data_IF_429041225662
#
_entry.id   IF_429041225662
#
_cell.length_a   1.000
_cell.length_b   1.000
_cell.length_c   1.000
_cell.angle_alpha   90.00
_cell.angle_beta   90.00
_cell.angle_gamma   90.00
#
_symmetry.space_group_name_H-M   'P 1'
#
loop_
_entity.id
_entity.type
_entity.pdbx_description
1 polymer ?
#
# COMPACT_ATOMS: atom_id res chain seq x y z
N UNK A 1 1.99 4.16 15.16
CA UNK A 1 3.31 4.54 14.47
C UNK A 1 3.73 6.23 14.31
N UNK A 2 4.62 6.47 14.95
CA UNK A 2 5.18 7.95 15.26
C UNK A 2 5.25 8.58 13.53
N UNK A 3 5.82 7.90 13.13
CA UNK A 3 5.89 8.10 11.40
C UNK A 3 6.11 7.26 10.42
N UNK A 4 5.70 7.51 9.00
CA UNK A 4 5.51 6.37 8.34
C UNK A 4 6.44 7.20 6.64
N UNK A 5 6.90 6.60 6.11
CA UNK A 5 7.51 6.82 4.75
C UNK A 5 7.57 5.69 3.28
N UNK A 6 7.37 6.81 2.40
CA UNK A 6 7.17 6.24 1.18
C UNK A 6 8.59 6.39 0.10
N UNK A 7 9.13 5.37 -0.75
CA UNK A 7 9.77 5.81 -1.59
C UNK A 7 9.04 5.11 -2.45
N UNK A 8 8.93 5.65 -3.83
CA UNK A 8 8.12 4.56 -5.14
C UNK A 8 8.56 5.25 -6.46
N UNK A 9 8.29 4.36 -7.52
CA UNK A 9 8.80 4.99 -8.65
C UNK A 9 7.70 4.61 -9.55
N UNK A 10 7.49 4.76 -10.90
CA UNK A 10 5.87 5.08 -11.46
C UNK A 10 5.27 6.63 -12.03
N UNK A 11 4.15 6.52 -12.17
CA UNK A 11 3.51 7.65 -12.51
C UNK A 11 2.96 8.15 -11.97
N UNK A 12 2.29 9.66 -11.86
CA UNK A 12 1.95 10.46 -11.09
C UNK A 12 0.72 9.53 -10.59
N UNK A 13 0.11 8.94 -10.66
CA UNK A 13 -0.77 7.37 -9.83
C UNK A 13 -0.31 7.23 -8.50
N UNK A 14 0.70 6.60 -9.07
CA UNK A 14 1.29 5.65 -8.02
C UNK A 14 2.11 6.62 -6.56
N UNK A 15 2.63 7.67 -7.23
CA UNK A 15 3.31 8.27 -6.08
C UNK A 15 1.69 9.36 -5.05
N UNK A 16 0.68 9.06 -6.25
CA UNK A 16 -0.55 10.16 -5.39
C UNK A 16 -0.83 8.93 -4.21
N UNK A 17 -1.15 7.63 -4.54
CA UNK A 17 -1.36 6.55 -3.92
C UNK A 17 -0.63 5.76 -3.36
N UNK A 18 0.81 6.13 -3.00
CA UNK A 18 1.47 5.93 -1.86
C UNK A 18 1.66 6.63 -1.01
N UNK A 19 1.51 8.44 -1.38
CA UNK A 19 1.38 9.12 -0.59
C UNK A 19 0.11 9.42 0.32
N UNK A 20 -1.08 8.73 -0.19
CA UNK A 20 -2.48 8.73 0.78
C UNK A 20 -2.63 7.57 1.08
N UNK A 21 -1.91 6.62 1.49
CA UNK A 21 -1.47 5.24 2.07
C UNK A 21 -0.73 5.52 3.14
N UNK A 22 0.27 6.02 3.32
CA UNK A 22 1.26 6.89 4.20
C UNK A 22 -0.18 8.06 5.25
N UNK A 23 -1.00 9.10 4.71
CA UNK A 23 -1.39 9.57 5.00
C UNK A 23 -2.28 8.80 6.41
N UNK A 24 -3.46 7.74 5.28
CA UNK A 24 -4.06 6.92 5.99
C UNK A 24 -3.91 5.84 7.24
N UNK A 25 -2.41 5.60 7.22
CA UNK A 25 -1.66 4.69 7.98
C UNK A 25 -1.10 6.22 9.79
N UNK A 26 -0.62 6.79 9.40
CA UNK A 26 -0.18 7.36 10.28
C UNK A 26 -0.90 8.09 11.39
N UNK A 27 0.03 7.50 12.44
CA UNK A 27 -0.78 7.81 13.84
C UNK A 27 -1.18 6.56 14.44
N UNK A 28 -1.73 6.00 13.52
CA UNK A 28 -2.32 4.65 13.55
C UNK A 28 -1.61 3.27 14.01
N UNK A 29 -2.39 2.28 14.93
CA UNK A 29 -1.45 1.09 15.31
C UNK A 29 -1.52 0.22 14.51
N UNK A 30 -0.48 -0.87 14.55
CA UNK A 30 -0.34 -1.64 13.10
C UNK A 30 -1.20 -2.65 12.83
N UNK A 31 -2.08 -2.90 14.19
CA UNK A 31 -3.47 -3.35 13.69
C UNK A 31 -4.57 -2.55 12.68
N UNK A 32 -4.54 -1.60 13.48
CA UNK A 32 -5.19 -0.85 12.19
C UNK A 32 -4.90 -0.42 11.39
N UNK A 33 -3.12 -0.03 10.49
CA UNK A 33 -3.10 -0.27 9.45
C UNK A 33 -3.12 -1.47 8.58
N UNK A 34 -2.75 -2.28 9.52
CA UNK A 34 -3.50 -4.05 8.68
C UNK A 34 -5.17 -3.80 7.68
N UNK A 35 -5.90 -3.01 8.52
CA UNK A 35 -7.19 -3.05 7.62
C UNK A 35 -7.08 -2.00 6.61
N UNK A 36 -6.23 -1.26 6.25
CA UNK A 36 -5.96 -0.70 5.04
C UNK A 36 -6.40 -1.49 3.93
N UNK A 37 -7.15 -0.62 2.75
CA UNK A 37 -7.46 -1.89 1.58
C UNK A 37 -7.24 -0.30 0.44
N UNK A 38 -6.81 -1.19 -0.65
CA UNK A 38 -6.72 -0.51 -1.85
C UNK A 38 -7.94 0.47 -1.80
N UNK A 39 -9.54 0.24 -1.66
CA UNK A 39 -10.41 0.58 -2.32
C UNK A 39 -10.23 2.32 -0.88
N UNK A 40 -9.89 1.92 0.11
CA UNK A 40 -9.79 3.10 0.81
C UNK A 40 -9.06 3.50 0.53
N UNK A 41 -7.75 3.31 -0.25
CA UNK A 41 -6.76 4.18 -0.33
C UNK A 41 -7.21 5.01 -1.91
N UNK A 42 -7.78 4.37 -2.92
CA UNK A 42 -8.78 5.05 -4.20
C UNK A 42 -9.92 5.79 -3.40
N UNK A 43 -10.61 5.36 -3.02
CA UNK A 43 -11.31 6.12 -2.36
C UNK A 43 -11.28 7.62 -1.34
N UNK A 44 -10.18 7.68 -0.73
CA UNK A 44 -9.12 8.98 0.07
C UNK A 44 -8.90 9.91 -1.66
N UNK A 45 -8.70 9.31 -2.54
CA UNK A 45 -8.22 10.12 -3.60
C UNK A 45 -9.83 10.36 -4.38
N UNK A 46 -10.48 10.59 -4.16
CA UNK A 46 -11.97 10.79 -4.84
C UNK A 46 -12.28 9.46 -6.29
N UNK A 47 -11.45 8.28 -5.76
CA UNK A 47 -11.30 7.38 -6.90
C UNK A 47 -10.07 7.36 -7.76
N UNK A 48 -10.10 6.06 -8.68
CA UNK A 48 -9.24 5.98 -9.62
C UNK A 48 -10.13 5.46 -10.63
N UNK A 49 -9.65 6.27 -11.64
CA UNK A 49 -10.13 5.29 -12.90
C UNK A 49 -9.43 3.79 -13.14
N UNK A 50 -10.55 2.58 -13.48
CA UNK A 50 -9.81 1.24 -13.70
C UNK A 50 -8.09 0.56 -14.04
N UNK A 51 -8.03 1.64 -14.95
CA UNK A 51 -6.67 1.23 -15.37
C UNK A 51 -5.72 1.51 -14.28
N UNK A 52 -5.68 2.16 -13.66
CA UNK A 52 -4.62 3.19 -12.34
C UNK A 52 -5.47 2.47 -10.88
N UNK A 53 -6.31 1.65 -11.20
CA UNK A 53 -6.44 0.71 -9.87
C UNK A 53 -5.58 -0.28 -8.50
N UNK A 54 -4.48 -0.01 -9.71
CA UNK A 54 -3.30 -1.08 -9.43
C UNK A 54 -2.47 -0.38 -8.88
N UNK A 55 -2.03 1.21 -8.55
CA UNK A 55 -1.40 1.66 -8.17
C UNK A 55 -2.13 2.13 -6.70
N UNK A 56 -3.26 1.55 -6.14
CA UNK A 56 -4.32 1.23 -4.82
C UNK A 56 -3.97 0.02 -4.01
N UNK A 57 -3.26 -0.95 -4.87
CA UNK A 57 -3.31 -2.14 -4.86
C UNK A 57 -2.09 -2.39 -4.44
N UNK A 58 -0.76 -2.24 -4.96
CA UNK A 58 0.51 -1.52 -4.57
C UNK A 58 0.59 -1.49 -3.29
N UNK A 59 -0.12 0.05 -3.17
CA UNK A 59 0.42 0.81 -1.71
C UNK A 59 -0.25 -0.19 -1.14
N UNK A 60 -1.64 -0.79 -0.79
CA UNK A 60 -1.91 -1.77 0.11
C UNK A 60 -1.00 -2.73 0.41
N UNK A 61 -0.35 -3.65 -0.45
CA UNK A 61 0.76 -4.58 -0.23
C UNK A 61 1.72 -4.47 0.05
N UNK A 62 2.40 -2.98 -0.14
CA UNK A 62 3.44 -2.21 0.95
C UNK A 62 3.34 -2.03 1.94
N UNK A 63 2.58 -1.98 2.60
CA UNK A 63 1.99 -1.90 3.84
C UNK A 63 1.92 -2.91 4.77
N UNK A 64 1.50 -3.77 4.08
CA UNK A 64 1.43 -5.32 4.23
C UNK A 64 2.34 -6.07 4.59
N UNK A 65 3.34 -5.79 3.60
CA UNK A 65 4.80 -6.38 3.20
C UNK A 65 5.42 -5.75 4.45
N UNK A 66 5.47 -4.18 4.60
CA UNK A 66 6.35 -3.48 5.74
C UNK A 66 5.99 -4.24 7.20
N UNK A 67 4.33 -4.16 6.99
CA UNK A 67 4.08 -5.05 8.53
C UNK A 67 4.52 -5.76 9.01
N UNK A 68 4.66 -6.81 8.30
CA UNK A 68 4.63 -8.45 8.88
C UNK A 68 6.60 -8.23 8.37
N UNK A 69 7.25 -7.54 7.85
CA UNK A 69 8.75 -7.44 8.00
C UNK A 69 8.75 -7.28 9.38
N UNK A 70 8.19 -6.08 9.86
CA UNK A 70 8.52 -5.49 10.98
C UNK A 70 7.90 -6.54 12.04
N UNK A 71 7.00 -7.41 12.15
CA UNK A 71 6.58 -8.64 12.86
C UNK A 71 7.08 -9.61 12.73
N UNK A 72 8.10 -9.97 11.78
CA UNK A 72 9.11 -11.12 11.37
C UNK A 72 10.12 -10.87 12.50
N UNK A 73 10.66 -9.36 12.50
CA UNK A 73 11.88 -8.64 13.33
C UNK A 73 11.81 -8.94 14.55
N UNK A 74 10.18 -9.03 15.18
CA UNK A 74 9.75 -8.76 16.50
C UNK A 74 9.73 -10.60 17.18
N UNK A 75 9.84 -11.23 16.27
CA UNK A 75 9.70 -12.63 16.15
C UNK A 75 8.04 -13.02 16.36
N UNK A 76 7.31 -11.91 15.97
CA UNK A 76 5.69 -12.60 15.87
C UNK A 76 5.25 -13.21 14.35
N UNK A 77 4.58 -14.13 14.57
CA UNK A 77 3.66 -14.59 13.64
C UNK A 77 2.72 -13.66 12.52
N UNK A 78 3.30 -13.93 11.33
CA UNK A 78 3.39 -13.50 10.31
C UNK A 78 1.75 -13.59 10.15
N UNK A 79 1.14 -12.30 9.28
CA UNK A 79 -0.42 -11.73 8.74
C UNK A 79 -0.56 -12.81 7.77
N UNK A 80 -1.53 -13.32 7.10
CA UNK A 80 -1.60 -13.48 5.51
C UNK A 80 -2.33 -12.86 4.58
N UNK A 81 -2.05 -12.38 4.18
CA UNK A 81 -2.68 -11.57 2.87
C UNK A 81 -2.19 -11.92 1.62
N UNK A 82 -3.33 -11.81 0.50
CA UNK A 82 -3.29 -11.83 -0.85
C UNK A 82 -2.26 -10.78 -1.47
N UNK A 83 -1.10 -11.79 -2.18
CA UNK A 83 -0.22 -10.74 -3.02
C UNK A 83 -0.56 -10.83 -4.18
N UNK A 84 -0.85 -10.24 -5.09
CA UNK A 84 -0.56 -9.96 -6.37
C UNK A 84 0.38 -9.62 -7.61
N UNK A 85 1.01 -10.93 -7.80
CA UNK A 85 2.32 -11.26 -8.32
C UNK A 85 2.15 -10.72 -10.12
N UNK A 86 0.73 -11.06 -10.44
CA UNK A 86 0.63 -10.20 -11.76
C UNK A 86 0.63 -8.96 -12.41
N UNK A 87 1.06 -7.98 -11.39
CA UNK A 87 0.98 -6.44 -11.79
C UNK A 87 1.95 -6.05 -12.54
N UNK A 88 3.71 -6.49 -12.18
CA UNK A 88 4.55 -5.45 -12.42
C UNK A 88 4.78 -5.23 -13.94
N UNK A 89 4.20 -6.42 -14.65
CA UNK A 89 4.58 -6.56 -16.20
C UNK A 89 3.59 -5.39 -17.04
N UNK A 90 2.93 -4.38 -16.91
CA UNK A 90 2.07 -3.49 -17.90
C UNK A 90 2.43 -2.15 -17.73
N UNK A 91 3.57 -1.71 -17.02
CA UNK A 91 3.78 -0.03 -17.26
C UNK A 91 4.91 0.67 -17.25
N UNK A 92 5.43 -0.46 -18.49
CA UNK A 92 7.02 -0.07 -18.99
C UNK A 92 6.03 0.01 -20.54
N UNK A 93 5.09 0.84 -21.13
CA UNK A 93 4.51 0.92 -22.21
C UNK A 93 5.38 2.64 -23.01
N UNK A 94 6.29 3.10 -23.41
CA UNK A 94 6.09 4.05 -24.27
C UNK A 94 4.94 4.04 -25.21
#
# INVERSE_FOLDING_TARGET
MIDAKFKTFGCGSAIASSSMAIELIKGKTVDEAWTLTNKAVAEALDGLPPVKMHCSVLAEEAIHKAINDYRKNQGLDLWDFKEHDDIHDHVHGE
#
